data_IF_040412570195
#
_entry.id   IF_040412570195
#
_cell.length_a   1.000
_cell.length_b   1.000
_cell.length_c   1.000
_cell.angle_alpha   90.00
_cell.angle_beta   90.00
_cell.angle_gamma   90.00
#
_symmetry.space_group_name_H-M   'P 1'
#
loop_
_entity.id
_entity.type
_entity.pdbx_description
1 polymer ?
#
# COMPACT_ATOMS: atom_id res chain seq x y z
N UNK A 1 24.63 11.94 9.58
CA UNK A 1 24.14 11.88 10.96
C UNK A 1 25.37 12.64 11.63
N UNK A 2 26.03 13.94 11.50
CA UNK A 2 26.97 14.64 11.81
C UNK A 2 25.94 16.06 11.94
N UNK A 3 26.42 17.27 13.03
CA UNK A 3 26.15 18.27 13.02
C UNK A 3 26.61 18.78 11.44
N UNK A 4 25.26 20.16 11.23
CA UNK A 4 26.29 20.26 10.11
C UNK A 4 25.53 21.58 9.32
N UNK A 5 25.72 23.41 9.83
CA UNK A 5 25.49 24.13 9.41
C UNK A 5 23.72 24.43 8.66
N UNK A 6 22.73 25.14 8.99
CA UNK A 6 21.64 24.84 8.12
C UNK A 6 21.06 23.47 7.82
N UNK A 7 21.41 22.37 8.75
CA UNK A 7 20.39 21.30 8.43
C UNK A 7 19.88 20.66 9.52
N UNK A 8 18.64 21.00 9.27
CA UNK A 8 17.22 21.18 10.20
C UNK A 8 16.06 20.00 9.75
N UNK A 9 15.65 19.86 10.66
CA UNK A 9 13.75 18.91 9.55
C UNK A 9 12.85 19.19 10.68
N UNK A 10 11.33 18.71 10.25
CA UNK A 10 10.47 18.63 11.23
C UNK A 10 9.86 17.29 11.42
N UNK A 11 9.47 17.21 12.42
CA UNK A 11 8.63 15.95 12.46
C UNK A 11 7.71 15.05 11.57
N UNK A 12 7.12 16.17 11.06
CA UNK A 12 6.27 15.68 10.15
C UNK A 12 7.09 15.24 8.82
N UNK A 13 8.38 16.04 8.63
CA UNK A 13 9.33 15.54 7.23
C UNK A 13 9.67 14.38 7.55
N UNK A 14 10.09 14.06 8.10
CA UNK A 14 10.42 12.48 9.04
C UNK A 14 9.10 11.75 8.89
N UNK A 15 8.20 11.47 9.88
CA UNK A 15 7.45 11.08 9.17
C UNK A 15 7.17 10.67 7.64
N UNK A 16 6.63 11.64 6.89
CA UNK A 16 6.32 11.47 5.31
C UNK A 16 8.29 10.46 5.01
N UNK A 17 9.10 11.34 4.77
CA UNK A 17 10.44 10.27 4.45
C UNK A 17 10.27 8.81 4.67
N UNK A 18 9.76 8.81 5.85
CA UNK A 18 9.72 7.04 6.75
C UNK A 18 8.54 6.79 6.56
N UNK A 19 7.43 7.30 6.25
CA UNK A 19 6.66 6.06 5.48
C UNK A 19 6.73 5.69 3.68
N UNK A 20 7.30 6.62 3.58
CA UNK A 20 7.65 6.52 2.16
C UNK A 20 8.85 4.98 1.94
N UNK A 21 10.03 5.40 2.78
CA UNK A 21 11.02 4.86 3.00
C UNK A 21 10.20 2.89 3.29
N UNK A 22 9.15 3.02 4.34
CA UNK A 22 8.71 1.65 4.84
C UNK A 22 7.75 1.16 3.56
N UNK A 23 7.60 1.36 2.77
CA UNK A 23 7.06 1.30 1.30
C UNK A 23 8.01 -0.18 0.85
N UNK A 24 9.21 0.28 1.30
CA UNK A 24 10.55 -0.68 0.76
C UNK A 24 10.83 -2.11 1.39
N UNK A 25 10.36 -2.97 1.01
CA UNK A 25 10.10 -4.30 2.08
C UNK A 25 11.98 -4.44 2.48
N UNK A 26 13.18 -4.53 1.60
CA UNK A 26 14.47 -4.38 2.24
C UNK A 26 14.54 -3.19 3.35
N UNK A 27 14.44 -1.84 3.16
CA UNK A 27 14.33 -1.22 4.36
C UNK A 27 13.56 -1.68 5.37
N UNK A 28 12.21 -2.07 5.88
CA UNK A 28 11.89 -2.71 6.39
C UNK A 28 12.11 -3.58 7.08
N UNK A 29 12.81 -4.48 6.07
CA UNK A 29 12.90 -6.10 7.39
C UNK A 29 14.58 -5.18 7.91
N UNK A 30 15.36 -4.28 7.52
CA UNK A 30 16.86 -3.64 7.89
C UNK A 30 16.13 -3.17 9.07
N UNK A 31 15.31 -2.26 9.09
CA UNK A 31 15.22 -1.15 10.14
C UNK A 31 14.49 -1.89 11.23
N UNK A 32 13.65 -3.23 11.45
CA UNK A 32 12.52 -3.50 12.22
C UNK A 32 13.89 -5.17 12.70
N UNK A 33 14.98 -5.17 12.32
CA UNK A 33 15.64 -6.40 12.67
C UNK A 33 16.54 -6.11 14.23
N UNK A 34 16.24 -6.88 15.35
CA UNK A 34 16.48 -6.10 16.75
C UNK A 34 18.27 -6.83 17.09
N UNK A 35 18.32 -8.29 16.08
CA UNK A 35 19.87 -8.63 15.93
C UNK A 35 20.08 -8.85 15.03
N UNK A 36 21.82 -8.74 14.61
CA UNK A 36 22.01 -9.54 13.10
C UNK A 36 23.57 -10.10 13.95
N UNK A 37 24.24 -11.16 13.13
CA UNK A 37 25.17 -11.17 13.13
C UNK A 37 26.35 -11.20 11.42
N UNK A 38 27.08 -10.62 11.76
CA UNK A 38 27.91 -10.54 10.03
C UNK A 38 29.21 -10.55 9.99
N UNK A 39 29.36 -11.13 9.49
CA UNK A 39 31.16 -11.67 8.68
C UNK A 39 31.78 -10.50 9.55
N UNK A 40 33.13 -10.41 10.35
CA UNK A 40 33.96 -9.28 10.59
C UNK A 40 35.36 -9.74 10.12
N UNK A 41 35.57 -9.06 9.28
CA UNK A 41 37.15 -8.74 8.17
C UNK A 41 38.26 -8.68 9.40
N UNK A 42 38.99 -9.88 9.32
CA UNK A 42 40.16 -9.90 10.24
C UNK A 42 40.24 -11.15 11.52
N UNK A 43 38.77 -11.35 11.61
CA UNK A 43 37.96 -11.85 12.92
C UNK A 43 37.66 -12.97 12.59
N UNK A 44 38.10 -14.55 13.05
CA UNK A 44 37.52 -15.59 12.77
C UNK A 44 36.17 -15.67 13.65
N UNK A 45 35.32 -14.38 14.32
CA UNK A 45 33.95 -14.65 15.11
C UNK A 45 33.24 -13.51 14.20
N UNK A 46 31.83 -14.31 14.42
CA UNK A 46 30.92 -12.90 13.41
C UNK A 46 30.90 -11.70 14.43
N UNK A 47 30.89 -10.64 13.89
CA UNK A 47 30.11 -9.57 14.92
C UNK A 47 28.65 -9.15 14.97
N UNK A 48 28.36 -9.21 16.26
CA UNK A 48 27.16 -9.32 16.66
C UNK A 48 26.57 -7.59 16.80
N UNK A 49 25.51 -7.25 15.62
CA UNK A 49 24.90 -5.87 15.72
C UNK A 49 23.83 -5.91 16.81
N UNK A 50 23.20 -5.06 17.95
CA UNK A 50 21.88 -4.94 18.60
C UNK A 50 21.56 -3.40 17.74
N UNK A 51 20.18 -3.62 17.30
CA UNK A 51 19.60 -2.62 17.12
C UNK A 51 18.97 -1.65 18.64
N UNK A 52 19.45 -0.48 18.52
CA UNK A 52 19.46 0.18 19.70
C UNK A 52 17.93 0.69 19.96
N UNK A 53 16.83 0.69 19.30
CA UNK A 53 15.42 1.14 19.38
C UNK A 53 15.10 -0.13 19.88
N UNK A 54 14.49 0.19 21.49
CA UNK A 54 14.06 -0.16 22.57
C UNK A 54 12.41 -0.65 22.34
N UNK A 55 11.81 -0.16 21.18
CA UNK A 55 10.31 -0.37 20.73
C UNK A 55 10.72 -1.66 20.38
N UNK A 56 11.26 -2.07 19.48
CA UNK A 56 11.66 -3.33 18.88
C UNK A 56 10.91 -4.80 19.58
N UNK A 57 11.35 -4.32 20.95
CA UNK A 57 11.40 -5.34 22.37
C UNK A 57 10.23 -5.18 23.19
N UNK A 58 10.01 -3.98 23.23
CA UNK A 58 9.15 -3.51 24.41
C UNK A 58 7.89 -3.14 24.22
N UNK A 59 7.29 -2.85 22.62
CA UNK A 59 6.16 -2.66 22.17
C UNK A 59 5.80 -3.36 21.03
N UNK A 60 4.61 -3.80 21.74
CA UNK A 60 3.94 -5.53 20.31
C UNK A 60 3.51 -4.15 19.08
N UNK A 61 3.73 -4.83 17.51
CA UNK A 61 3.44 -5.10 16.75
C UNK A 61 5.01 -3.53 15.92
N UNK A 62 5.54 -3.66 16.98
CA UNK A 62 6.86 -2.13 16.76
C UNK A 62 7.65 -2.47 15.34
N UNK A 63 7.63 -1.55 14.29
CA UNK A 63 8.40 -2.00 13.09
C UNK A 63 9.80 -1.12 12.70
N UNK A 64 10.05 -0.33 13.61
CA UNK A 64 11.46 0.59 13.64
C UNK A 64 11.23 1.62 14.57
N UNK A 65 11.89 2.35 13.78
CA UNK A 65 12.60 3.02 12.82
C UNK A 65 14.01 3.07 12.61
N UNK A 66 14.44 4.06 13.16
CA UNK A 66 15.40 5.13 13.90
C UNK A 66 15.96 6.23 15.08
N UNK A 67 16.63 5.55 15.64
CA UNK A 67 17.30 6.83 17.09
C UNK A 67 18.37 7.37 16.08
N UNK A 68 18.35 8.94 17.05
CA UNK A 68 19.22 9.62 16.86
C UNK A 68 19.69 10.20 17.78
N UNK A 69 20.46 10.71 18.16
CA UNK A 69 21.08 11.92 19.08
C UNK A 69 22.21 12.23 18.91
N UNK A 70 22.12 13.85 18.88
CA UNK A 70 23.40 14.82 19.11
C UNK A 70 22.91 15.61 20.56
N UNK A 71 24.46 16.46 20.73
CA UNK A 71 23.96 17.45 22.11
C UNK A 71 22.90 18.55 21.86
N UNK A 72 23.02 18.99 20.25
CA UNK A 72 22.46 19.72 19.59
C UNK A 72 20.99 19.39 19.61
N UNK A 73 20.30 18.31 19.13
CA UNK A 73 19.08 18.11 18.48
C UNK A 73 18.44 17.41 19.55
N UNK A 74 19.21 16.79 20.96
CA UNK A 74 19.06 16.09 21.56
C UNK A 74 18.58 14.47 21.49
N UNK A 75 17.56 14.02 21.78
CA UNK A 75 17.17 12.41 21.16
C UNK A 75 16.08 12.80 21.00
N UNK A 76 15.78 11.94 19.19
CA UNK A 76 14.72 11.92 18.25
C UNK A 76 15.00 10.74 18.10
N UNK A 77 13.70 10.11 17.92
CA UNK A 77 12.90 8.88 17.63
C UNK A 77 12.11 9.14 16.34
N UNK A 78 12.27 8.24 14.90
CA UNK A 78 11.21 8.04 14.09
C UNK A 78 11.23 7.01 14.41
N UNK A 79 9.44 6.61 14.47
CA UNK A 79 8.96 5.10 15.02
C UNK A 79 7.98 4.33 14.13
N UNK A 80 7.91 3.26 14.21
CA UNK A 80 6.53 2.46 13.45
C UNK A 80 6.03 1.41 14.33
N UNK A 81 5.02 1.28 14.24
CA UNK A 81 3.98 -0.20 14.40
C UNK A 81 2.71 -0.43 13.65
N UNK A 82 2.85 -1.59 13.42
CA UNK A 82 1.46 -2.68 12.59
C UNK A 82 0.59 -3.42 13.72
N UNK A 83 -0.97 -2.82 13.46
CA UNK A 83 -1.58 -3.48 14.39
C UNK A 83 -2.75 -4.00 13.29
N UNK A 84 -3.30 -4.91 12.97
CA UNK A 84 -4.67 -5.49 12.12
C UNK A 84 -4.64 -5.15 11.54
N UNK A 85 -3.18 -4.77 10.01
CA UNK A 85 -3.15 -4.44 8.95
C UNK A 85 -3.23 -2.95 8.68
N UNK A 86 -3.21 -2.06 10.05
CA UNK A 86 -2.94 -1.03 10.07
C UNK A 86 -1.65 -0.12 10.23
N UNK A 87 -0.74 0.01 9.64
CA UNK A 87 0.79 1.00 9.80
C UNK A 87 0.69 2.32 10.58
N UNK A 88 1.44 2.68 11.79
CA UNK A 88 1.66 3.63 12.23
C UNK A 88 3.08 4.30 11.83
N UNK A 89 3.10 5.34 11.27
CA UNK A 89 4.74 5.90 11.40
C UNK A 89 4.62 7.13 12.04
N UNK A 90 5.66 7.61 12.92
CA UNK A 90 6.00 9.13 13.63
C UNK A 90 6.95 9.22 13.41
N UNK A 91 7.11 10.39 14.34
CA UNK A 91 8.48 11.05 15.12
C UNK A 91 8.38 11.64 16.27
N UNK A 92 9.37 11.24 16.96
CA UNK A 92 9.57 12.74 18.43
C UNK A 92 11.08 13.41 18.41
N UNK A 93 11.05 14.62 18.39
CA UNK A 93 12.33 15.64 18.03
C UNK A 93 12.77 15.78 20.12
N UNK A 94 13.74 16.00 19.75
CA UNK A 94 14.53 16.26 21.30
C UNK A 94 13.48 16.11 22.51
N UNK A 95 12.92 14.84 22.52
CA UNK A 95 12.28 14.17 23.63
C UNK A 95 12.90 13.51 24.39
N UNK A 96 13.08 13.95 25.79
CA UNK A 96 13.43 13.03 26.99
C UNK A 96 13.25 11.64 26.88
N UNK A 97 11.78 11.30 26.93
CA UNK A 97 11.26 9.98 27.35
C UNK A 97 10.63 9.36 25.67
N UNK A 98 11.76 9.55 24.83
CA UNK A 98 11.19 9.33 23.65
C UNK A 98 10.80 7.72 23.25
N UNK A 99 10.96 6.56 23.97
CA UNK A 99 10.08 5.36 23.79
C UNK A 99 9.12 5.20 24.19
N UNK A 100 8.31 6.23 25.64
CA UNK A 100 7.57 6.07 26.43
C UNK A 100 6.68 7.03 25.53
N UNK A 101 7.08 8.69 25.08
CA UNK A 101 6.07 8.73 24.06
C UNK A 101 5.66 8.32 22.70
N UNK A 102 6.25 8.01 22.06
CA UNK A 102 6.67 7.39 20.72
C UNK A 102 5.40 6.21 21.27
N UNK A 103 5.52 5.03 22.28
CA UNK A 103 4.51 4.19 22.82
C UNK A 103 3.07 4.86 23.18
N UNK A 104 2.89 6.02 24.19
CA UNK A 104 1.85 6.67 23.97
C UNK A 104 1.24 6.98 22.64
N UNK A 105 2.02 7.75 21.44
CA UNK A 105 1.43 7.96 20.57
C UNK A 105 1.05 7.12 19.42
N UNK A 106 1.88 6.52 19.73
CA UNK A 106 1.15 5.25 19.01
C UNK A 106 -0.50 4.18 19.51
N UNK A 107 -0.59 4.14 20.80
CA UNK A 107 -1.53 3.52 21.48
C UNK A 107 -2.81 4.60 21.24
N UNK A 108 -2.62 5.89 21.61
CA UNK A 108 -3.84 6.93 21.14
C UNK A 108 -3.80 7.01 19.50
N UNK A 109 -3.21 6.76 18.67
CA UNK A 109 -3.77 6.35 17.32
C UNK A 109 -4.50 4.67 17.14
N UNK A 110 -3.57 3.95 18.07
CA UNK A 110 -4.27 2.93 17.31
C UNK A 110 -6.07 2.85 18.15
N UNK A 111 -6.14 3.44 19.41
CA UNK A 111 -7.26 3.61 19.89
C UNK A 111 -7.83 4.32 19.27
N UNK A 112 -7.88 5.75 18.43
CA UNK A 112 -8.74 6.24 17.73
C UNK A 112 -8.63 6.33 16.03
N UNK A 113 -8.42 5.31 15.54
CA UNK A 113 -8.53 5.12 14.15
C UNK A 113 -8.45 3.40 14.05
N UNK A 114 -8.91 2.59 13.09
CA UNK A 114 -9.38 1.89 12.74
C UNK A 114 -8.84 1.45 11.01
N UNK A 115 -8.55 0.44 10.53
CA UNK A 115 -8.14 -0.21 9.54
C UNK A 115 -9.56 -0.36 8.68
N UNK A 116 -10.15 -0.11 8.11
CA UNK A 116 -11.58 0.22 7.37
C UNK A 116 -11.37 0.18 6.08
N UNK A 117 -11.79 -1.54 5.32
CA UNK A 117 -12.13 -2.00 4.21
C UNK A 117 -13.30 -1.98 3.89
N UNK A 118 -13.61 -0.85 2.42
CA UNK A 118 -14.94 -0.48 2.00
C UNK A 118 -15.11 -2.03 0.65
N UNK A 119 -14.03 -2.52 -0.07
CA UNK A 119 -14.13 -3.31 -0.69
C UNK A 119 -12.93 -4.13 -0.97
N UNK A 120 -13.01 -5.45 -0.73
CA UNK A 120 -11.81 -6.20 -0.90
C UNK A 120 -11.02 -6.25 -2.36
N UNK A 121 -9.59 -6.67 -2.24
CA UNK A 121 -9.24 -6.98 -3.42
C UNK A 121 -9.94 -7.87 -4.36
N UNK A 122 -10.02 -7.74 -5.53
CA UNK A 122 -11.26 -8.55 -6.34
C UNK A 122 -12.54 -8.58 -6.45
N UNK A 123 -12.76 -7.11 -5.97
CA UNK A 123 -14.40 -6.99 -4.97
C UNK A 123 -14.69 -7.19 -7.01
N UNK A 124 -16.25 -7.55 -6.92
CA UNK A 124 -16.86 -7.79 -8.19
C UNK A 124 -17.32 -6.08 -8.42
N UNK A 125 -16.60 -5.38 -9.61
CA UNK A 125 -17.08 -3.96 -9.75
C UNK A 125 -17.96 -3.96 -11.16
N UNK A 126 -18.88 -5.02 -11.45
CA UNK A 126 -20.01 -5.16 -12.36
C UNK A 126 -19.44 -5.43 -13.98
N UNK A 127 -20.37 -4.92 -14.83
CA UNK A 127 -20.09 -5.34 -15.94
C UNK A 127 -19.70 -3.78 -16.84
N UNK A 128 -18.87 -3.95 -18.15
CA UNK A 128 -18.99 -2.68 -19.08
C UNK A 128 -19.16 -2.96 -20.48
N UNK A 129 -20.15 -1.86 -21.38
CA UNK A 129 -20.53 -2.59 -22.56
C UNK A 129 -19.34 -2.77 -23.42
N UNK A 130 -19.10 -3.32 -24.22
CA UNK A 130 -17.84 -3.61 -25.17
C UNK A 130 -18.36 -3.45 -26.43
N UNK A 131 -17.21 -2.68 -27.37
CA UNK A 131 -17.72 -2.19 -28.86
C UNK A 131 -16.63 -3.20 -29.59
N UNK A 132 -16.91 -3.98 -30.86
CA UNK A 132 -16.11 -4.97 -31.30
C UNK A 132 -15.28 -5.96 -30.74
N UNK A 133 -16.18 -7.12 -29.49
CA UNK A 133 -15.85 -7.71 -29.11
C UNK A 133 -16.78 -9.35 -28.92
N UNK A 134 -15.79 -10.24 -28.85
CA UNK A 134 -16.94 -10.95 -29.07
C UNK A 134 -18.04 -11.39 -28.35
N UNK A 135 -18.19 -11.01 -26.91
CA UNK A 135 -18.90 -10.36 -25.94
C UNK A 135 -19.43 -8.96 -26.28
N UNK A 136 -21.01 -8.58 -25.92
CA UNK A 136 -21.14 -7.22 -25.65
C UNK A 136 -21.09 -6.95 -24.50
N UNK A 137 -20.44 -7.45 -23.51
CA UNK A 137 -20.42 -7.17 -21.88
C UNK A 137 -19.07 -7.69 -21.83
N UNK A 138 -18.22 -6.64 -20.68
CA UNK A 138 -17.23 -7.84 -19.90
C UNK A 138 -17.31 -7.63 -18.72
N UNK A 139 -16.47 -8.13 -17.87
CA UNK A 139 -16.85 -8.12 -16.08
C UNK A 139 -15.88 -7.54 -15.89
N UNK A 140 -16.18 -6.36 -15.03
CA UNK A 140 -15.13 -5.80 -13.89
C UNK A 140 -14.32 -6.25 -12.30
N UNK A 141 -13.39 -5.99 -12.12
CA UNK A 141 -13.14 -6.26 -11.55
C UNK A 141 -12.03 -5.36 -10.01
N UNK A 142 -12.35 -5.21 -9.24
CA UNK A 142 -11.48 -4.17 -8.46
C UNK A 142 -10.22 -4.73 -8.09
N UNK A 143 -8.93 -3.88 -8.54
CA UNK A 143 -7.41 -4.48 -8.24
C UNK A 143 -6.88 -3.65 -6.78
N UNK A 144 -6.91 -4.53 -6.07
CA UNK A 144 -6.26 -3.81 -4.51
C UNK A 144 -7.45 -3.30 -3.69
N UNK A 145 -6.99 -3.89 -2.49
CA UNK A 145 -8.38 -3.20 -1.23
C UNK A 145 -8.59 -2.20 -1.53
N UNK A 146 -9.82 -1.45 -1.32
CA UNK A 146 -10.51 -0.32 -1.27
C UNK A 146 -10.60 0.50 0.14
N UNK A 147 -9.30 0.51 0.97
CA UNK A 147 -9.41 0.50 2.75
C UNK A 147 -8.62 1.68 2.82
N UNK A 148 -9.00 2.36 4.17
CA UNK A 148 -7.71 3.30 4.65
C UNK A 148 -8.34 3.25 5.88
N UNK A 149 -7.34 3.77 6.99
CA UNK A 149 -7.60 4.21 8.74
C UNK A 149 -8.68 5.05 8.67
N UNK A 150 -9.32 4.95 9.37
CA UNK A 150 -10.88 6.15 10.00
C UNK A 150 -10.89 6.06 10.70
N UNK A 151 -11.26 7.31 11.98
CA UNK A 151 -11.62 6.67 13.55
C UNK A 151 -12.90 6.55 13.34
N UNK A 152 -13.22 6.62 14.63
CA UNK A 152 -14.31 5.60 14.94
C UNK A 152 -15.25 6.35 14.98
N UNK A 153 -15.36 7.24 14.75
CA UNK A 153 -17.19 8.46 14.40
C UNK A 153 -16.82 9.04 12.93
N UNK A 154 -15.73 8.45 12.04
CA UNK A 154 -16.01 8.57 10.55
C UNK A 154 -16.63 7.55 9.48
N UNK A 155 -17.07 8.25 8.35
CA UNK A 155 -17.99 7.00 7.55
C UNK A 155 -17.66 7.37 6.40
N UNK A 156 -16.79 6.52 5.38
CA UNK A 156 -16.29 7.06 4.37
C UNK A 156 -17.02 6.24 3.13
N UNK A 157 -17.24 7.07 2.10
CA UNK A 157 -17.97 6.90 1.09
C UNK A 157 -17.06 6.29 0.20
N UNK A 158 -18.43 5.34 -1.29
CA UNK A 158 -17.14 5.21 -2.39
C UNK A 158 -17.78 5.57 -3.44
N UNK A 159 -16.75 6.62 -4.41
CA UNK A 159 -16.98 7.15 -6.16
C UNK A 159 -16.37 6.27 -6.68
N UNK A 160 -17.31 5.98 -7.67
CA UNK A 160 -16.44 5.20 -9.12
C UNK A 160 -16.73 5.91 -10.36
N UNK A 161 -15.35 6.08 -10.65
CA UNK A 161 -15.05 6.67 -12.92
C UNK A 161 -15.01 5.49 -13.56
N UNK A 162 -15.60 4.75 -14.37
CA UNK A 162 -15.27 4.34 -15.74
C UNK A 162 -15.90 4.85 -16.51
N UNK A 163 -15.22 4.38 -17.79
CA UNK A 163 -15.67 4.76 -19.24
C UNK A 163 -16.93 3.63 -19.38
N UNK A 164 -17.40 4.90 -20.14
CA UNK A 164 -19.14 3.97 -20.65
C UNK A 164 -19.05 3.12 -21.15
N UNK A 165 -18.29 2.94 -22.16
CA UNK A 165 -17.76 1.60 -23.80
C UNK A 165 -16.40 1.13 -23.49
N UNK A 166 -15.93 0.19 -23.47
CA UNK A 166 -14.69 -0.31 -23.98
C UNK A 166 -14.19 -0.97 -25.46
N UNK A 167 -13.41 -0.46 -25.81
CA UNK A 167 -13.21 -0.88 -27.08
C UNK A 167 -12.58 -2.36 -27.31
N UNK A 168 -12.81 -3.42 -27.80
CA UNK A 168 -12.17 -4.51 -27.67
C UNK A 168 -10.68 -4.66 -28.98
N UNK A 169 -9.85 -5.20 -28.42
CA UNK A 169 -9.63 -6.17 -27.86
C UNK A 169 -8.79 -5.33 -26.28
N UNK A 170 -9.55 -6.18 -25.12
CA UNK A 170 -8.41 -5.68 -23.59
C UNK A 170 -7.72 -6.91 -23.37
N UNK A 171 -5.97 -6.77 -22.72
CA UNK A 171 -5.86 -7.83 -21.74
C UNK A 171 -6.75 -7.74 -20.47
N UNK A 172 -6.60 -8.79 -19.63
CA UNK A 172 -7.06 -8.99 -18.60
C UNK A 172 -6.08 -8.31 -17.63
N UNK A 173 -6.80 -7.38 -16.33
CA UNK A 173 -5.96 -6.50 -16.01
C UNK A 173 -5.76 -5.25 -16.46
N UNK A 174 -6.24 -4.88 -17.62
CA UNK A 174 -6.19 -3.86 -18.28
C UNK A 174 -7.37 -2.60 -17.86
N UNK A 175 -7.08 -1.68 -17.35
CA UNK A 175 -7.49 -0.38 -16.44
C UNK A 175 -8.94 -0.11 -17.48
N UNK A 176 -10.18 -0.03 -16.84
CA UNK A 176 -11.14 0.38 -17.37
C UNK A 176 -11.92 1.42 -16.36
N UNK A 177 -11.04 1.56 -15.21
CA UNK A 177 -11.85 3.05 -14.22
C UNK A 177 -11.00 2.95 -13.17
N UNK A 178 -11.31 3.90 -12.33
CA UNK A 178 -11.25 4.20 -10.49
C UNK A 178 -12.34 3.47 -10.09
N UNK A 179 -11.68 3.13 -8.75
CA UNK A 179 -12.61 3.63 -7.51
C UNK A 179 -12.06 3.74 -6.07
N UNK A 180 -12.80 4.94 -5.80
CA UNK A 180 -12.05 6.33 -4.80
C UNK A 180 -12.97 6.00 -3.66
N UNK A 181 -11.99 6.01 -2.62
CA UNK A 181 -12.43 5.54 -0.91
C UNK A 181 -12.65 7.53 -0.99
N UNK A 182 -13.35 7.74 -0.48
CA UNK A 182 -13.41 9.56 -0.06
C UNK A 182 -14.09 9.53 1.54
N UNK A 183 -13.55 10.75 2.21
CA UNK A 183 -14.19 10.92 3.25
C UNK A 183 -14.17 12.82 3.18
N UNK A 184 -15.73 13.18 3.43
CA UNK A 184 -15.44 14.83 3.63
C UNK A 184 -16.09 15.53 1.91
N UNK A 185 -15.53 14.36 1.21
CA UNK A 185 -15.21 15.04 -0.18
C UNK A 185 -14.06 15.21 -0.74
N UNK A 186 -13.02 14.40 0.35
CA UNK A 186 -11.36 14.47 0.47
C UNK A 186 -10.95 13.12 -0.28
N UNK A 187 -10.51 12.25 -1.22
CA UNK A 187 -9.95 11.27 -1.29
C UNK A 187 -9.28 10.48 -0.91
N UNK A 188 -9.32 9.77 0.06
CA UNK A 188 -8.48 9.31 0.68
C UNK A 188 -7.30 8.05 0.27
N UNK A 189 -8.23 7.35 -0.44
CA UNK A 189 -7.55 6.10 -1.10
C UNK A 189 -8.23 5.95 -2.81
N UNK A 190 -7.22 5.59 -3.69
CA UNK A 190 -7.99 5.00 -5.23
C UNK A 190 -7.71 3.58 -5.62
N UNK A 191 -8.46 2.93 -6.05
CA UNK A 191 -7.94 1.06 -6.79
C UNK A 191 -8.44 1.00 -8.34
N UNK A 192 -7.29 0.87 -9.23
CA UNK A 192 -8.06 0.80 -10.54
C UNK A 192 -8.95 -0.48 -10.35
N UNK A 193 -9.94 -0.20 -10.98
CA UNK A 193 -10.58 -1.67 -11.91
C UNK A 193 -10.23 -1.68 -13.25
N UNK A 194 -10.36 -2.75 -13.27
CA UNK A 194 -9.60 -3.71 -14.16
C UNK A 194 -10.86 -4.93 -14.82
N UNK A 195 -10.30 -5.17 -16.20
CA UNK A 195 -10.69 -5.90 -16.79
C UNK A 195 -10.42 -7.76 -15.81
N UNK A 196 -11.51 -8.65 -15.35
CA UNK A 196 -11.30 -9.59 -14.82
C UNK A 196 -10.58 -10.65 -15.98
N UNK A 197 -11.29 -10.38 -16.78
CA UNK A 197 -10.59 -11.23 -18.29
C UNK A 197 -10.48 -11.42 -19.51
N UNK A 198 -9.72 -11.73 -20.30
CA UNK A 198 -9.29 -10.86 -21.53
C UNK A 198 -10.65 -10.59 -23.07
N UNK A 199 -10.70 -9.43 -22.99
CA UNK A 199 -11.95 -8.82 -24.07
C UNK A 199 -11.34 -9.45 -25.32
N UNK A 200 -11.87 -10.44 -25.95
CA UNK A 200 -11.17 -10.73 -27.22
C UNK A 200 -11.70 -9.88 -28.37
N UNK A 201 -11.46 -9.30 -29.47
CA UNK A 201 -12.15 -8.82 -30.93
C UNK A 201 -12.81 -9.78 -31.44
N UNK A 202 -14.42 -9.64 -31.76
CA UNK A 202 -15.30 -10.31 -32.77
C UNK A 202 -14.56 -10.74 -34.04
N UNK A 203 -14.29 -12.00 -34.42
CA UNK A 203 -13.95 -12.12 -35.85
C UNK A 203 -14.19 -11.00 -37.03
N UNK A 204 -13.43 -11.20 -37.92
CA UNK A 204 -14.01 -10.42 -39.15
C UNK A 204 -15.47 -10.79 -40.11
N UNK A 205 -16.40 -10.31 -40.23
CA UNK A 205 -17.29 -10.92 -41.18
C UNK A 205 -16.67 -12.29 -42.14
N UNK A 206 -15.81 -11.91 -42.39
CA UNK A 206 -15.09 -13.43 -43.40
C UNK A 206 -14.58 -14.18 -42.68
N UNK A 207 -14.58 -14.48 -41.30
CA UNK A 207 -14.50 -15.66 -40.11
C UNK A 207 -15.60 -15.95 -39.81
N UNK A 208 -16.36 -14.63 -39.37
CA UNK A 208 -17.87 -15.42 -39.39
C UNK A 208 -18.67 -16.52 -40.12
N UNK A 209 -17.90 -15.78 -41.55
CA UNK A 209 -19.08 -16.83 -42.50
C UNK A 209 -18.16 -18.00 -42.77
N UNK A 210 -16.79 -17.94 -43.01
CA UNK A 210 -15.58 -19.32 -42.87
C UNK A 210 -16.10 -20.08 -41.48
N UNK A 211 -16.47 -19.90 -40.23
CA UNK A 211 -16.99 -20.35 -39.03
C UNK A 211 -18.46 -21.38 -39.51
N UNK A 212 -18.93 -20.10 -39.73
CA UNK A 212 -21.11 -20.95 -40.05
C UNK A 212 -20.79 -22.02 -41.37
N UNK A 213 -19.57 -21.50 -42.36
CA UNK A 213 -19.88 -22.68 -43.43
C UNK A 213 -18.99 -23.97 -43.21
N UNK A 214 -17.81 -24.06 -42.26
CA UNK A 214 -17.53 -25.22 -41.16
C UNK A 214 -18.57 -25.77 -40.57
N UNK A 215 -19.25 -25.11 -39.86
CA UNK A 215 -20.34 -25.84 -38.74
C UNK A 215 -21.28 -26.26 -40.20
N UNK A 216 -21.75 -25.84 -41.22
CA UNK A 216 -22.91 -26.82 -41.98
C UNK A 216 -22.42 -27.12 -43.18
N UNK A 217 -20.97 -27.56 -43.23
CA UNK A 217 -20.67 -28.72 -44.00
C UNK A 217 -20.18 -30.09 -43.04
N UNK A 218 -20.40 -29.98 -41.95
CA UNK A 218 -19.98 -30.79 -40.83
C UNK A 218 -18.58 -32.34 -41.64
N UNK A 219 -17.77 -31.42 -41.45
CA UNK A 219 -16.48 -31.81 -41.75
C UNK A 219 -16.00 -31.84 -39.87
N UNK A 220 -15.20 -32.37 -39.54
CA UNK A 220 -14.61 -32.15 -38.17
C UNK A 220 -13.45 -30.93 -37.91
#
# INVERSE_FOLDING_TARGET
>A
GLPCEGHYTTALDLARIAAEAMGNDTFRQIVSTQRASIPWEGHEYMRVLKNKNALLRTYSGATGIKTGFTRAAGRCLVFGAEREGMELVGAVLNCGDWFNEAARLMDAAFAAYSWTELLPDGADMGEIAVFGGENESARLVLKGALAAPLALDEAATMRVELDEIAAAPQPAGAQAGWAYMELDGETLCARPIVFAEPVRREPTALRRFIRQWTIIKGEP
#
